data_IF_161981557944
#
_entry.id   IF_161981557944
#
_cell.length_a   1.000
_cell.length_b   1.000
_cell.length_c   1.000
_cell.angle_alpha   90.00
_cell.angle_beta   90.00
_cell.angle_gamma   90.00
#
_symmetry.space_group_name_H-M   'P 1'
#
loop_
_entity.id
_entity.type
_entity.pdbx_description
1 polymer ?
#
# COMPACT_ATOMS: atom_id res chain seq x y z
N UNK A 1 -36.30 -1.81 23.67
CA UNK A 1 -35.01 -1.40 22.62
C UNK A 1 -34.26 -0.17 23.71
N UNK A 2 -32.88 0.04 24.25
CA UNK A 2 -31.98 0.79 24.91
C UNK A 2 -32.26 1.90 23.75
N UNK A 3 -32.69 3.58 24.57
CA UNK A 3 -32.89 4.84 23.66
C UNK A 3 -31.28 5.06 23.08
N UNK A 4 -30.48 4.95 23.85
CA UNK A 4 -28.67 5.20 23.39
C UNK A 4 -29.19 4.82 21.69
N UNK A 5 -29.53 3.55 21.50
CA UNK A 5 -28.75 2.95 20.24
C UNK A 5 -29.35 3.54 19.35
N UNK A 6 -30.78 4.01 18.81
CA UNK A 6 -31.86 4.88 18.30
C UNK A 6 -31.09 5.89 18.26
N UNK A 7 -30.96 6.96 19.28
CA UNK A 7 -30.49 8.03 19.30
C UNK A 7 -28.71 8.56 18.29
N UNK A 8 -29.12 9.10 17.37
CA UNK A 8 -28.55 10.17 16.03
C UNK A 8 -27.13 10.40 16.47
N UNK A 9 -27.19 11.51 17.69
CA UNK A 9 -25.87 11.95 18.26
C UNK A 9 -25.51 10.85 18.95
N UNK A 10 -25.78 10.28 20.01
CA UNK A 10 -25.39 9.39 20.20
C UNK A 10 -24.23 8.33 19.57
N UNK A 11 -24.94 7.92 18.16
CA UNK A 11 -23.98 7.16 17.07
C UNK A 11 -22.96 8.09 16.87
N UNK A 12 -23.30 9.32 16.82
CA UNK A 12 -22.01 10.10 16.08
C UNK A 12 -20.85 10.14 16.98
N UNK A 13 -21.37 10.64 18.13
CA UNK A 13 -20.61 11.13 19.30
C UNK A 13 -19.60 9.61 20.18
N UNK A 14 -20.44 8.81 20.47
CA UNK A 14 -19.78 7.53 20.62
C UNK A 14 -19.18 6.73 20.49
N UNK A 15 -18.24 6.32 21.03
CA UNK A 15 -17.27 5.25 20.52
C UNK A 15 -17.57 3.77 20.34
N UNK A 16 -17.44 2.83 19.52
CA UNK A 16 -17.92 1.50 19.30
C UNK A 16 -16.79 0.74 20.11
N UNK A 17 -17.43 0.48 20.85
CA UNK A 17 -16.80 -1.04 21.48
C UNK A 17 -16.75 -2.64 20.70
N UNK A 18 -17.62 -2.21 19.47
CA UNK A 18 -17.64 -3.57 18.99
C UNK A 18 -16.83 -3.58 18.12
N UNK A 19 -15.65 -4.91 17.89
CA UNK A 19 -15.22 -5.57 16.64
C UNK A 19 -15.50 -4.88 15.24
N UNK A 20 -13.94 -4.21 14.44
CA UNK A 20 -14.45 -3.69 13.24
C UNK A 20 -15.32 -5.01 12.53
N UNK A 21 -16.42 -4.10 11.38
CA UNK A 21 -16.82 -5.21 10.17
C UNK A 21 -15.94 -5.19 9.42
N UNK A 22 -15.96 -6.38 8.90
CA UNK A 22 -15.32 -7.19 6.97
C UNK A 22 -14.30 -8.11 7.70
N UNK A 23 -14.98 -8.80 7.32
CA UNK A 23 -13.80 -10.12 6.93
C UNK A 23 -12.68 -9.79 6.30
N UNK A 24 -11.18 -10.37 6.17
CA UNK A 24 -10.17 -10.08 5.84
C UNK A 24 -9.99 -10.61 4.25
N UNK A 25 -9.89 -9.50 3.10
CA UNK A 25 -10.05 -10.38 1.52
C UNK A 25 -8.58 -10.32 1.20
N UNK A 26 -8.14 -11.72 1.07
CA UNK A 26 -6.80 -11.57 0.64
C UNK A 26 -6.77 -12.13 -0.37
N UNK A 27 -6.55 -11.51 -1.78
CA UNK A 27 -5.77 -11.86 -2.73
C UNK A 27 -4.86 -12.29 -2.96
N UNK A 28 -4.38 -14.05 -3.70
CA UNK A 28 -3.48 -14.69 -3.99
C UNK A 28 -3.39 -14.32 -5.18
N UNK A 29 -1.53 -13.56 -5.78
CA UNK A 29 -1.15 -13.01 -6.65
C UNK A 29 -0.99 -14.62 -7.49
N UNK A 30 -1.12 -14.55 -8.78
CA UNK A 30 -1.05 -15.61 -8.97
C UNK A 30 0.27 -15.44 -10.09
N UNK A 31 1.07 -14.63 -10.28
CA UNK A 31 2.30 -14.61 -10.69
C UNK A 31 3.33 -13.68 -10.14
N UNK A 32 4.18 -13.69 -10.53
CA UNK A 32 5.39 -12.87 -10.34
C UNK A 32 4.95 -11.16 -10.88
N UNK A 33 5.48 -10.50 -10.03
CA UNK A 33 4.79 -9.13 -10.91
C UNK A 33 3.72 -8.80 -10.88
N UNK A 34 2.48 -9.71 -10.82
CA UNK A 34 1.28 -9.26 -10.68
C UNK A 34 0.72 -8.30 -10.10
N UNK A 35 1.22 -8.25 -8.77
CA UNK A 35 0.64 -7.31 -7.70
C UNK A 35 2.43 -6.94 -7.00
N UNK A 36 2.39 -5.34 -6.59
CA UNK A 36 3.48 -4.96 -6.01
C UNK A 36 3.06 -4.24 -4.89
N UNK A 37 3.25 -4.86 -3.26
CA UNK A 37 2.85 -3.62 -2.61
C UNK A 37 4.21 -2.38 -2.49
N UNK A 38 3.62 -1.60 -2.33
CA UNK A 38 4.60 -0.54 -2.44
C UNK A 38 4.05 0.63 -1.41
N UNK A 39 5.38 0.73 -0.34
CA UNK A 39 5.28 1.20 0.85
C UNK A 39 6.38 2.71 0.71
N UNK A 40 6.27 3.51 1.88
CA UNK A 40 7.08 4.99 1.91
C UNK A 40 7.50 4.98 3.23
N UNK A 41 8.67 4.78 3.55
CA UNK A 41 9.28 4.84 4.96
C UNK A 41 10.14 6.33 5.40
N UNK A 42 9.56 6.69 6.27
CA UNK A 42 9.79 8.52 6.46
C UNK A 42 9.21 9.30 7.30
N UNK A 43 9.77 10.46 7.72
CA UNK A 43 11.20 11.00 6.91
C UNK A 43 11.90 10.80 8.08
N UNK A 44 13.00 9.95 7.46
CA UNK A 44 14.53 10.03 8.40
C UNK A 44 14.95 11.22 8.12
N UNK A 45 16.33 11.19 9.09
CA UNK A 45 17.12 11.86 9.24
C UNK A 45 18.14 11.93 7.94
N UNK A 46 18.16 13.60 7.11
CA UNK A 46 18.95 13.81 5.96
C UNK A 46 20.11 13.48 5.80
N UNK A 47 19.90 12.32 4.50
CA UNK A 47 22.05 11.62 4.25
C UNK A 47 22.27 12.90 3.65
N UNK A 48 23.48 12.79 3.48
CA UNK A 48 24.54 13.49 2.31
C UNK A 48 23.98 13.96 1.28
N UNK A 49 23.17 13.15 0.43
CA UNK A 49 22.82 13.26 -0.58
C UNK A 49 21.61 14.19 -0.49
N UNK A 50 20.82 14.68 0.67
CA UNK A 50 19.49 15.23 0.98
C UNK A 50 18.68 14.47 0.59
N UNK A 51 18.58 12.72 1.01
CA UNK A 51 17.61 11.96 0.67
C UNK A 51 17.03 11.56 2.01
N UNK A 52 15.95 11.53 2.22
CA UNK A 52 14.73 11.28 3.61
C UNK A 52 13.92 10.49 3.75
N UNK A 53 13.23 9.88 2.61
CA UNK A 53 12.37 8.75 2.47
C UNK A 53 12.91 7.23 1.73
N UNK A 54 12.51 6.52 2.42
CA UNK A 54 12.54 4.84 1.31
C UNK A 54 11.26 4.98 1.05
N UNK A 55 11.82 4.27 -0.63
CA UNK A 55 10.15 3.76 -1.33
C UNK A 55 10.60 2.56 -1.04
N UNK A 56 9.50 1.63 -0.79
CA UNK A 56 10.08 0.05 -0.59
C UNK A 56 9.20 -0.82 -1.71
N UNK A 57 9.55 -1.58 -2.52
CA UNK A 57 8.37 -2.06 -3.50
C UNK A 57 8.66 -3.65 -3.17
N UNK A 58 7.75 -4.34 -3.07
CA UNK A 58 7.97 -6.00 -2.41
C UNK A 58 6.95 -6.68 -3.58
N UNK A 59 7.57 -7.69 -4.57
CA UNK A 59 6.36 -8.37 -5.22
C UNK A 59 5.54 -9.73 -4.18
N UNK A 60 4.31 -9.19 -4.16
CA UNK A 60 3.59 -9.90 -3.59
C UNK A 60 3.68 -11.91 -3.25
N UNK A 61 4.26 -11.99 -4.11
CA UNK A 61 4.40 -13.33 -4.79
C UNK A 61 5.40 -14.18 -4.61
N UNK A 62 6.52 -13.56 -4.68
CA UNK A 62 8.44 -14.04 -4.26
C UNK A 62 9.05 -13.41 -2.92
N UNK A 63 8.38 -12.44 -2.23
CA UNK A 63 8.91 -11.55 -1.08
C UNK A 63 10.19 -10.80 -2.20
N UNK A 64 10.35 -10.51 -3.08
CA UNK A 64 11.23 -9.99 -3.77
C UNK A 64 11.24 -8.07 -3.44
N UNK A 65 12.26 -7.49 -3.15
CA UNK A 65 12.32 -6.29 -2.61
C UNK A 65 13.04 -5.78 -3.36
N UNK A 66 12.87 -4.58 -3.56
CA UNK A 66 13.32 -3.24 -4.23
C UNK A 66 13.47 -1.96 -3.22
N UNK A 67 14.07 -1.32 -3.17
CA UNK A 67 14.41 -0.38 -1.61
C UNK A 67 15.44 0.50 -2.75
N UNK A 68 14.49 2.15 -2.83
CA UNK A 68 15.06 3.53 -3.45
C UNK A 68 14.81 4.24 -2.24
N UNK A 69 16.14 5.54 -2.28
CA UNK A 69 16.17 6.38 -1.33
C UNK A 69 15.72 7.40 -2.12
N UNK A 70 14.52 8.67 -1.82
CA UNK A 70 14.33 9.25 -2.42
C UNK A 70 14.47 11.04 -1.56
N UNK A 71 14.64 12.61 -1.66
CA UNK A 71 14.59 13.32 -1.19
C UNK A 71 12.99 13.58 -1.08
N UNK A 72 12.04 13.24 -1.28
CA UNK A 72 10.38 13.70 -0.76
C UNK A 72 9.77 12.51 -1.21
N UNK A 73 8.37 12.30 -0.56
CA UNK A 73 7.40 11.32 -0.57
C UNK A 73 6.58 12.03 -1.07
N UNK A 74 6.76 12.37 -2.83
CA UNK A 74 5.42 13.10 -3.74
C UNK A 74 5.18 11.55 -5.18
N UNK A 75 4.18 11.76 -5.22
CA UNK A 75 3.82 10.27 -6.12
C UNK A 75 4.36 10.86 -7.22
N UNK A 76 4.93 12.14 -7.87
CA UNK A 76 5.49 11.97 -8.80
C UNK A 76 7.19 11.09 -9.32
N UNK A 77 7.90 11.44 -7.76
CA UNK A 77 9.02 10.96 -7.51
C UNK A 77 8.69 9.25 -7.39
N UNK A 78 7.92 9.10 -6.36
CA UNK A 78 7.72 7.94 -6.98
C UNK A 78 7.45 6.60 -8.34
N UNK A 79 6.54 7.59 -8.78
CA UNK A 79 6.05 6.71 -10.35
C UNK A 79 7.05 6.93 -11.01
N UNK A 80 8.10 8.16 -11.21
CA UNK A 80 9.38 8.29 -12.16
C UNK A 80 10.10 7.12 -11.56
N UNK A 81 10.38 6.73 -10.44
CA UNK A 81 11.69 5.84 -9.66
C UNK A 81 11.16 4.32 -9.91
N UNK A 82 9.91 4.48 -10.17
CA UNK A 82 8.97 2.88 -10.04
C UNK A 82 9.32 2.51 -11.95
N UNK A 83 8.98 3.75 -12.91
CA UNK A 83 9.35 3.85 -13.95
C UNK A 83 10.79 3.17 -14.71
N UNK A 84 11.59 4.39 -13.90
CA UNK A 84 12.54 4.35 -14.22
C UNK A 84 13.86 2.73 -13.68
N UNK A 85 13.83 2.29 -12.28
CA UNK A 85 14.19 1.63 -12.02
C UNK A 85 13.18 0.06 -12.71
N UNK A 86 12.20 -0.23 -14.02
CA UNK A 86 11.87 -0.78 -14.71
C UNK A 86 13.10 -0.80 -16.18
N UNK A 87 13.04 0.02 -16.39
CA UNK A 87 13.77 -0.28 -17.49
C UNK A 87 15.48 -0.37 -17.30
N UNK A 88 16.54 -0.07 -15.88
CA UNK A 88 17.40 -0.45 -15.54
C UNK A 88 17.85 -1.21 -14.62
N UNK A 89 17.06 -2.30 -14.02
CA UNK A 89 16.91 -3.42 -13.21
C UNK A 89 17.63 -4.58 -14.09
N UNK A 90 17.24 -4.81 -15.47
CA UNK A 90 17.43 -6.09 -16.36
C UNK A 90 18.77 -6.17 -16.46
N UNK A 91 19.53 -5.28 -16.06
CA UNK A 91 21.29 -5.29 -16.01
C UNK A 91 22.21 -5.17 -14.92
N UNK A 92 22.43 -5.57 -13.69
CA UNK A 92 23.26 -4.82 -12.72
C UNK A 92 24.44 -5.97 -12.45
N UNK A 93 25.02 -6.86 -13.12
CA UNK A 93 25.75 -7.74 -12.61
C UNK A 93 27.11 -7.00 -12.30
N UNK A 94 27.17 -6.01 -12.23
CA UNK A 94 29.02 -5.84 -11.42
C UNK A 94 29.02 -4.56 -10.62
N UNK A 95 27.84 -3.94 -10.17
CA UNK A 95 28.02 -2.61 -9.50
C UNK A 95 27.43 -2.68 -7.70
N UNK A 96 27.51 -4.26 -7.14
CA UNK A 96 27.16 -4.31 -6.10
C UNK A 96 28.30 -5.17 -5.27
N UNK A 97 29.43 -5.28 -6.16
CA UNK A 97 30.84 -6.17 -5.57
C UNK A 97 31.50 -5.68 -5.04
N UNK A 98 31.57 -3.81 -5.04
CA UNK A 98 32.76 -3.61 -4.91
C UNK A 98 32.80 -2.25 -3.76
N UNK A 99 32.05 -1.77 -3.61
CA UNK A 99 31.57 -0.74 -2.81
C UNK A 99 31.08 -0.20 -1.50
N UNK A 100 31.74 -0.73 -0.66
CA UNK A 100 32.27 0.24 0.56
C UNK A 100 32.71 -0.28 2.28
N UNK A 101 33.58 -0.10 2.09
CA UNK A 101 34.19 -0.36 3.63
C UNK A 101 34.06 0.50 4.52
N UNK A 102 33.48 0.25 5.64
CA UNK A 102 33.78 1.23 7.14
C UNK A 102 33.46 2.17 7.39
N UNK A 103 31.96 2.75 6.79
CA UNK A 103 31.02 4.20 7.18
C UNK A 103 29.65 4.12 7.42
N UNK A 104 29.49 4.26 8.49
CA UNK A 104 28.31 3.96 9.07
C UNK A 104 27.38 5.14 9.64
N UNK A 105 27.43 5.83 8.58
CA UNK A 105 26.23 7.10 8.36
C UNK A 105 25.40 7.64 7.55
N UNK A 106 25.12 6.52 6.76
CA UNK A 106 24.29 7.13 5.48
C UNK A 106 23.43 5.64 5.59
N UNK A 107 21.95 6.02 4.90
CA UNK A 107 21.04 5.24 4.94
C UNK A 107 20.81 4.99 3.85
N UNK A 108 21.26 5.74 2.65
CA UNK A 108 21.64 5.64 1.06
C UNK A 108 22.10 4.57 0.45
N UNK A 109 23.32 5.07 0.85
CA UNK A 109 24.38 4.09 0.44
C UNK A 109 23.94 2.32 1.18
N UNK A 110 23.66 2.27 2.06
CA UNK A 110 23.62 0.51 3.16
C UNK A 110 21.70 0.05 1.66
N UNK A 111 21.13 0.74 1.13
CA UNK A 111 20.10 -0.01 0.92
C UNK A 111 20.63 -1.05 -0.20
N UNK A 112 21.35 -1.18 -0.83
CA UNK A 112 22.01 -2.15 -1.64
C UNK A 112 22.48 -3.16 -1.14
N UNK A 113 22.69 -3.16 0.27
CA UNK A 113 23.07 -4.09 1.51
C UNK A 113 22.03 -4.75 2.11
N UNK A 114 21.01 -3.66 2.49
CA UNK A 114 19.80 -4.01 3.14
C UNK A 114 18.80 -5.03 2.15
N UNK A 115 18.84 -4.67 1.16
CA UNK A 115 18.17 -5.10 -0.26
C UNK A 115 18.52 -6.68 -0.88
N UNK A 116 20.09 -6.37 -0.51
CA UNK A 116 20.79 -7.83 -1.21
C UNK A 116 19.90 -9.01 0.19
N UNK A 117 20.37 -8.65 1.44
CA UNK A 117 20.72 -10.08 3.20
C UNK A 117 18.87 -9.54 2.29
N UNK A 118 17.73 -9.21 2.59
CA UNK A 118 16.54 -9.05 2.19
C UNK A 118 16.49 -9.97 1.15
N UNK A 119 16.87 -10.05 -0.11
CA UNK A 119 16.31 -11.00 -0.51
C UNK A 119 16.91 -12.52 -1.03
N UNK A 120 17.85 -12.88 -0.11
CA UNK A 120 19.05 -13.69 0.10
C UNK A 120 18.14 -14.59 1.89
N UNK A 121 17.68 -13.90 2.52
CA UNK A 121 16.87 -14.32 3.83
C UNK A 121 15.84 -14.90 3.12
N UNK A 122 15.81 -16.45 3.80
CA UNK A 122 14.98 -17.36 3.63
C UNK A 122 13.54 -16.29 4.21
N UNK A 123 12.41 -16.52 3.20
CA UNK A 123 10.89 -15.98 4.15
C UNK A 123 10.18 -17.63 4.63
N UNK A 124 9.77 -17.07 5.48
CA UNK A 124 8.90 -18.15 6.79
C UNK A 124 7.94 -18.39 5.99
N UNK A 125 7.07 -17.68 5.30
CA UNK A 125 5.93 -17.52 4.35
C UNK A 125 6.17 -18.71 3.24
N UNK A 126 7.39 -18.40 2.47
CA UNK A 126 7.60 -18.84 1.14
C UNK A 126 8.38 -20.37 1.40
N UNK A 127 8.99 -20.30 2.32
CA UNK A 127 10.13 -21.62 2.58
C UNK A 127 11.42 -21.65 1.89
N UNK A 128 11.76 -20.33 1.11
CA UNK A 128 12.57 -19.99 0.09
C UNK A 128 12.68 -18.53 -0.09
N UNK A 129 14.08 -18.08 -0.89
CA UNK A 129 14.73 -16.88 -0.68
C UNK A 129 14.26 -16.27 -1.96
N UNK A 130 14.29 -15.52 -1.15
CA UNK A 130 13.09 -14.19 -3.05
C UNK A 130 13.89 -14.12 -3.98
N UNK A 131 15.29 -14.33 -3.81
CA UNK A 131 16.34 -14.71 -5.16
C UNK A 131 16.24 -15.84 -5.75
N UNK A 132 15.97 -17.14 -5.36
CA UNK A 132 15.45 -18.27 -5.89
C UNK A 132 14.11 -18.26 -6.48
N UNK A 133 13.02 -17.88 -5.87
CA UNK A 133 11.70 -17.22 -6.57
C UNK A 133 11.77 -16.55 -8.06
N UNK A 134 12.64 -15.09 -7.53
CA UNK A 134 12.51 -14.75 -9.27
C UNK A 134 13.62 -14.97 -10.04
N UNK A 135 14.79 -15.76 -9.72
CA UNK A 135 15.87 -16.35 -10.68
C UNK A 135 15.87 -17.78 -10.52
N UNK A 136 14.95 -18.30 -10.04
CA UNK A 136 15.47 -19.96 -9.81
C UNK A 136 17.16 -20.42 -9.48
N UNK A 137 17.93 -19.30 -8.87
CA UNK A 137 18.71 -19.88 -8.05
C UNK A 137 19.11 -18.51 -7.21
N UNK A 138 20.13 -19.28 -6.14
CA UNK A 138 20.90 -18.02 -5.15
C UNK A 138 20.80 -16.83 -6.07
N UNK A 139 21.37 -15.81 -4.99
CA UNK A 139 22.38 -14.32 -5.33
C UNK A 139 23.33 -15.14 -4.92
N UNK A 140 24.47 -14.18 -5.77
CA UNK A 140 26.37 -14.62 -5.31
C UNK A 140 26.08 -13.51 -4.07
N UNK A 141 27.29 -13.99 -3.34
CA UNK A 141 27.91 -12.95 -2.18
C UNK A 141 29.10 -12.40 -2.71
N UNK A 142 29.18 -11.24 -2.14
CA UNK A 142 30.88 -10.65 -2.76
C UNK A 142 31.83 -11.57 -2.61
N UNK A 143 32.07 -12.08 -1.53
CA UNK A 143 33.03 -13.66 -1.15
C UNK A 143 32.49 -14.48 -2.44
N UNK A 144 31.63 -15.08 -2.81
CA UNK A 144 31.68 -16.39 -3.49
C UNK A 144 32.21 -15.48 -4.92
N UNK A 145 31.91 -14.49 -5.49
CA UNK A 145 32.51 -14.04 -6.66
C UNK A 145 34.25 -14.05 -6.66
N UNK A 146 34.60 -13.47 -5.20
CA UNK A 146 35.60 -12.66 -5.43
C UNK A 146 36.54 -14.16 -4.82
N UNK A 147 36.83 -14.66 -4.76
CA UNK A 147 37.28 -16.02 -3.82
C UNK A 147 37.26 -17.32 -4.89
N UNK A 148 35.57 -17.56 -5.47
CA UNK A 148 36.07 -18.76 -6.22
C UNK A 148 35.55 -18.81 -7.53
N UNK A 149 35.96 -18.06 -8.76
CA UNK A 149 36.27 -18.14 -10.25
C UNK A 149 35.55 -19.59 -10.37
N UNK A 150 36.42 -20.60 -9.93
CA UNK A 150 35.87 -22.00 -10.67
C UNK A 150 34.20 -22.53 -10.46
N UNK A 151 34.00 -22.15 -9.23
CA UNK A 151 31.98 -21.97 -8.53
C UNK A 151 31.63 -21.29 -9.83
N UNK A 152 32.30 -20.29 -9.87
CA UNK A 152 32.01 -19.03 -11.22
C UNK A 152 31.51 -20.09 -12.27
N UNK A 153 32.41 -20.47 -12.49
CA UNK A 153 32.67 -21.35 -13.94
C UNK A 153 31.57 -22.46 -14.24
N UNK A 154 31.74 -23.24 -12.99
CA UNK A 154 30.75 -24.58 -12.54
C UNK A 154 29.20 -24.19 -12.44
N UNK A 155 29.15 -23.51 -11.99
CA UNK A 155 27.82 -23.20 -11.26
C UNK A 155 27.25 -21.87 -12.32
N UNK A 156 28.14 -21.10 -13.24
CA UNK A 156 27.28 -20.87 -14.47
C UNK A 156 27.18 -22.24 -15.12
N UNK A 157 25.66 -22.46 -15.10
CA UNK A 157 24.67 -23.11 -15.94
C UNK A 157 24.94 -22.32 -17.28
N UNK A 158 26.25 -22.21 -18.22
CA UNK A 158 25.80 -22.47 -19.45
C UNK A 158 24.78 -23.12 -19.90
N UNK A 159 23.08 -22.76 -19.55
CA UNK A 159 22.21 -23.81 -19.88
C UNK A 159 22.33 -25.14 -21.03
N UNK A 160 22.49 -26.00 -21.05
CA UNK A 160 22.09 -26.69 -22.21
C UNK A 160 21.57 -27.43 -22.47
N UNK A 161 20.26 -26.94 -21.49
CA UNK A 161 19.20 -27.58 -21.52
C UNK A 161 18.01 -26.80 -20.56
N UNK A 162 17.77 -25.75 -21.19
CA UNK A 162 16.33 -24.49 -20.45
C UNK A 162 15.50 -25.27 -20.28
N UNK A 163 14.85 -26.29 -20.71
CA UNK A 163 13.43 -27.23 -20.62
C UNK A 163 13.31 -27.99 -19.09
N UNK A 164 15.08 -28.81 -18.59
CA UNK A 164 14.13 -29.24 -17.16
C UNK A 164 14.62 -28.15 -16.63
N UNK A 165 15.16 -27.39 -16.36
CA UNK A 165 15.41 -25.93 -15.10
C UNK A 165 14.26 -25.12 -15.51
N UNK A 166 13.10 -25.27 -16.72
CA UNK A 166 11.57 -24.11 -17.03
C UNK A 166 10.76 -25.15 -15.97
N UNK A 167 11.12 -26.88 -16.16
CA UNK A 167 9.83 -27.67 -15.46
C UNK A 167 10.29 -27.73 -14.30
N UNK A 168 11.54 -27.55 -13.64
CA UNK A 168 11.53 -27.06 -12.20
C UNK A 168 11.13 -26.22 -11.45
N UNK A 169 11.23 -24.95 -12.38
CA UNK A 169 10.33 -23.43 -11.93
C UNK A 169 8.93 -23.71 -11.72
N UNK A 170 8.31 -24.07 -13.01
CA UNK A 170 7.32 -24.25 -13.35
C UNK A 170 6.31 -25.35 -12.09
N UNK A 171 6.95 -26.29 -11.15
CA UNK A 171 7.03 -26.76 -10.09
C UNK A 171 7.09 -26.49 -9.13
N UNK A 172 8.07 -25.68 -8.75
CA UNK A 172 8.00 -24.76 -7.23
C UNK A 172 7.58 -23.57 -7.30
N UNK A 173 6.74 -23.07 -8.79
CA UNK A 173 5.87 -22.28 -8.53
C UNK A 173 4.53 -22.21 -8.52
N UNK A 174 3.98 -23.56 -8.36
CA UNK A 174 2.60 -24.07 -7.88
C UNK A 174 2.75 -24.71 -6.13
N UNK A 175 3.95 -25.13 -6.05
CA UNK A 175 4.55 -25.40 -4.21
C UNK A 175 3.95 -23.97 -4.26
N UNK A 176 4.66 -23.36 -4.12
CA UNK A 176 5.05 -21.86 -3.25
C UNK A 176 3.51 -21.30 -3.21
N UNK A 177 2.47 -21.37 -4.41
CA UNK A 177 1.27 -20.43 -4.04
C UNK A 177 0.60 -21.55 -3.28
N UNK A 178 0.95 -22.96 -3.11
CA UNK A 178 -0.40 -23.86 -2.09
C UNK A 178 0.13 -23.06 -0.80
N UNK A 179 1.75 -22.82 -0.18
CA UNK A 179 2.23 -22.42 0.76
C UNK A 179 1.82 -21.06 1.32
N UNK A 180 2.03 -20.09 0.49
CA UNK A 180 1.28 -18.50 0.34
C UNK A 180 -0.54 -18.78 0.81
N UNK A 181 -1.01 -19.65 0.12
CA UNK A 181 -2.70 -20.29 0.20
C UNK A 181 -2.87 -20.07 1.76
N UNK A 182 -1.66 -21.10 2.27
CA UNK A 182 -2.15 -21.97 3.67
C UNK A 182 -1.75 -21.07 4.79
N UNK A 183 -1.11 -20.21 4.55
CA UNK A 183 -0.31 -19.41 5.34
C UNK A 183 -1.09 -18.27 5.36
N UNK A 184 -1.80 -16.99 4.08
CA UNK A 184 -2.44 -16.41 4.06
C UNK A 184 -4.14 -16.85 5.05
N UNK A 185 -4.29 -17.85 4.40
CA UNK A 185 -5.67 -18.66 5.33
C UNK A 185 -5.72 -18.76 6.61
N UNK A 186 -3.95 -19.23 7.02
CA UNK A 186 -3.87 -18.75 8.82
C UNK A 186 -3.80 -17.46 9.33
N UNK A 187 -3.38 -16.36 8.50
CA UNK A 187 -3.32 -15.07 8.90
C UNK A 187 -5.01 -14.91 9.01
N UNK A 188 -5.31 -15.08 8.09
CA UNK A 188 -7.12 -14.56 7.75
C UNK A 188 -7.71 -15.01 9.11
N UNK A 189 -7.69 -16.43 8.95
CA UNK A 189 -8.21 -16.59 10.26
C UNK A 189 -7.87 -16.49 11.76
N UNK A 190 -6.67 -15.94 12.14
CA UNK A 190 -6.58 -15.00 13.11
C UNK A 190 -7.06 -14.04 12.93
N UNK A 191 -7.01 -12.96 12.16
CA UNK A 191 -7.14 -11.93 11.91
C UNK A 191 -8.69 -11.11 11.92
N UNK A 192 -9.54 -12.73 11.53
CA UNK A 192 -11.21 -12.91 11.81
C UNK A 192 -11.54 -12.80 12.91
N UNK A 193 -10.77 -13.25 13.18
CA UNK A 193 -11.52 -13.69 15.06
C UNK A 193 -11.41 -12.57 16.27
N UNK A 194 -10.69 -11.21 15.70
CA UNK A 194 -10.60 -10.20 16.02
C UNK A 194 -12.18 -9.17 15.15
N UNK A 195 -12.52 -9.41 14.49
CA UNK A 195 -13.10 -8.95 13.57
C UNK A 195 -15.30 -9.71 13.28
N UNK A 196 -15.53 -8.95 13.15
CA UNK A 196 -17.26 -9.33 12.77
C UNK A 196 -17.62 -9.24 11.48
N UNK A 197 -18.66 -10.34 11.36
CA UNK A 197 -19.31 -10.09 9.67
C UNK A 197 -19.94 -8.66 9.54
N UNK A 198 -19.53 -8.41 8.06
CA UNK A 198 -20.16 -7.05 7.63
C UNK A 198 -21.60 -7.07 7.38
N UNK A 199 -22.02 -6.13 7.92
CA UNK A 199 -23.58 -5.80 7.85
C UNK A 199 -23.60 -5.92 6.49
N UNK A 200 -24.68 -6.49 5.45
CA UNK A 200 -25.07 -6.29 3.88
C UNK A 200 -25.89 -5.07 4.01
N UNK A 201 -25.56 -4.01 3.38
CA UNK A 201 -26.05 -2.52 3.23
C UNK A 201 -27.09 -2.85 1.32
N UNK A 202 -27.86 -2.29 1.66
CA UNK A 202 -28.72 -2.16 -0.04
C UNK A 202 -28.82 -1.14 -0.22
N UNK A 203 -28.57 -0.78 -1.90
CA UNK A 203 -28.86 0.86 -2.56
C UNK A 203 -29.88 1.23 -1.51
N UNK A 204 -29.89 2.65 -1.39
CA UNK A 204 -30.83 3.60 -1.17
C UNK A 204 -30.29 3.65 0.55
N UNK A 205 -30.25 2.86 1.41
CA UNK A 205 -29.64 2.99 2.60
C UNK A 205 -28.79 3.83 3.36
N UNK A 206 -29.17 4.19 4.51
CA UNK A 206 -28.56 5.74 4.72
C UNK A 206 -27.61 5.43 6.28
N UNK A 207 -26.52 5.82 6.19
CA UNK A 207 -25.03 5.30 6.71
C UNK A 207 -24.48 6.64 7.46
N UNK A 208 -23.48 6.41 8.52
CA UNK A 208 -23.00 7.28 8.96
C UNK A 208 -21.14 6.61 8.75
N UNK A 209 -20.77 7.47 8.56
CA UNK A 209 -18.69 7.69 7.51
C UNK A 209 -18.18 8.01 9.01
N UNK A 210 -17.19 6.72 9.21
CA UNK A 210 -16.40 7.56 10.31
C UNK A 210 -15.15 8.72 10.22
N UNK A 211 -15.61 9.78 10.81
CA UNK A 211 -15.01 10.89 10.57
C UNK A 211 -13.37 10.98 11.45
N UNK A 212 -12.10 11.67 10.88
CA UNK A 212 -11.35 11.86 11.35
C UNK A 212 -10.73 13.30 11.88
N UNK A 213 -11.53 13.92 12.63
CA UNK A 213 -11.07 15.48 12.67
C UNK A 213 -9.73 15.65 13.07
N UNK A 214 -9.03 16.77 12.59
CA UNK A 214 -7.79 17.24 13.17
C UNK A 214 -8.63 18.64 13.81
N UNK A 215 -7.65 18.68 14.84
CA UNK A 215 -7.74 19.75 15.92
C UNK A 215 -7.34 21.21 15.40
N UNK A 216 -7.82 22.22 15.22
CA UNK A 216 -6.99 23.30 14.58
C UNK A 216 -7.65 24.48 16.09
N UNK A 217 -6.94 24.44 16.67
CA UNK A 217 -6.75 25.89 17.33
C UNK A 217 -6.90 27.14 16.99
N UNK A 218 -6.53 27.52 15.39
CA UNK A 218 -6.80 28.68 15.13
C UNK A 218 -8.28 29.00 14.92
N UNK A 219 -8.94 27.88 14.74
CA UNK A 219 -10.16 28.01 14.24
C UNK A 219 -11.54 27.45 15.83
N UNK A 220 -10.54 27.40 16.83
CA UNK A 220 -11.02 26.84 18.18
C UNK A 220 -11.75 25.39 18.16
N UNK A 221 -11.71 24.99 17.24
CA UNK A 221 -12.08 23.46 16.99
C UNK A 221 -10.94 22.37 17.82
N UNK A 222 -11.55 21.37 18.58
CA UNK A 222 -11.08 20.13 19.26
C UNK A 222 -11.28 19.26 18.67
N UNK A 223 -10.63 17.93 17.77
CA UNK A 223 -10.69 16.69 17.78
C UNK A 223 -11.35 16.16 18.63
N UNK A 224 -11.00 16.10 19.83
CA UNK A 224 -11.73 15.35 21.26
C UNK A 224 -13.13 16.07 21.56
N UNK A 225 -13.75 16.97 21.02
CA UNK A 225 -15.44 17.37 21.10
C UNK A 225 -15.87 17.01 19.70
N UNK A 226 -15.18 16.87 18.42
CA UNK A 226 -15.86 16.72 17.20
C UNK A 226 -16.65 15.48 17.08
N UNK A 227 -17.79 15.07 16.00
CA UNK A 227 -18.06 14.12 15.88
C UNK A 227 -17.33 12.63 15.49
N UNK A 228 -17.24 11.42 16.13
CA UNK A 228 -16.72 10.53 15.27
C UNK A 228 -17.17 9.77 14.39
N UNK A 229 -18.17 10.44 13.81
CA UNK A 229 -19.05 9.79 12.66
C UNK A 229 -19.96 10.98 12.35
N UNK A 230 -19.62 11.04 10.57
CA UNK A 230 -20.32 12.36 10.48
C UNK A 230 -21.58 11.57 9.13
N UNK A 231 -22.39 12.57 8.59
CA UNK A 231 -23.40 12.03 7.84
C UNK A 231 -25.17 12.55 8.13
N UNK A 232 -25.83 12.11 7.75
CA UNK A 232 -25.92 10.33 6.98
C UNK A 232 -25.52 10.84 5.36
N UNK A 233 -24.91 9.65 5.13
CA UNK A 233 -24.94 9.76 3.42
C UNK A 233 -25.91 8.15 2.93
N UNK A 234 -25.92 8.09 2.08
CA UNK A 234 -26.89 7.23 1.25
C UNK A 234 -25.47 6.20 0.22
N UNK A 235 -25.94 5.15 0.39
CA UNK A 235 -25.41 3.70 -0.40
C UNK A 235 -25.80 3.71 -1.69
N UNK A 236 -25.18 3.74 -2.62
CA UNK A 236 -25.24 3.93 -3.82
C UNK A 236 -25.31 2.57 -4.41
N UNK A 237 -23.94 1.86 -4.03
CA UNK A 237 -23.60 0.06 -4.59
C UNK A 237 -22.64 -0.51 -4.27
N UNK A 238 -22.65 -1.33 -4.30
CA UNK A 238 -21.52 -2.56 -3.63
C UNK A 238 -20.53 -2.95 -3.86
N UNK A 239 -19.13 -1.92 -4.39
CA UNK A 239 -18.07 -2.41 -4.83
C UNK A 239 -17.22 -3.93 -4.81
N UNK A 240 -17.52 -4.06 -3.63
CA UNK A 240 -16.75 -5.14 -3.11
C UNK A 240 -17.34 -5.97 -2.38
N UNK A 241 -17.32 -6.96 -1.36
CA UNK A 241 -18.30 -7.63 -0.51
C UNK A 241 -17.71 -6.64 0.96
N UNK A 242 -16.84 -5.69 1.22
CA UNK A 242 -16.56 -4.89 1.83
C UNK A 242 -16.71 -3.55 1.74
N UNK A 243 -16.78 -3.26 0.83
CA UNK A 243 -16.54 -2.13 0.09
C UNK A 243 -18.12 -1.79 -0.29
N UNK A 244 -18.62 -0.12 -0.23
CA UNK A 244 -19.32 0.64 -0.87
C UNK A 244 -18.90 1.71 -1.15
N UNK A 245 -19.82 1.99 -2.29
CA UNK A 245 -20.09 3.51 -2.97
C UNK A 245 -20.97 4.43 -2.03
N UNK A 246 -20.52 5.73 -1.54
CA UNK A 246 -21.71 6.54 -0.87
C UNK A 246 -22.06 7.89 -1.69
N UNK A 247 -23.06 8.31 -1.56
CA UNK A 247 -23.08 9.88 -2.05
C UNK A 247 -23.79 10.52 -1.07
N UNK A 248 -23.69 12.09 -1.09
CA UNK A 248 -24.58 13.22 -0.61
C UNK A 248 -26.07 12.87 -0.64
N UNK A 249 -27.00 12.90 0.19
CA UNK A 249 -28.34 13.69 0.33
C UNK A 249 -29.17 14.38 -0.55
N UNK A 250 -28.10 15.32 -0.96
CA UNK A 250 -28.35 16.72 -1.96
C UNK A 250 -27.84 16.50 -2.95
N UNK A 251 -27.14 15.29 -3.52
CA UNK A 251 -26.84 14.67 -4.74
C UNK A 251 -26.49 13.18 -4.87
N UNK A 252 -27.63 12.34 -4.90
CA UNK A 252 -28.11 11.04 -4.80
C UNK A 252 -27.28 10.37 -5.95
N UNK A 253 -27.13 11.24 -7.26
CA UNK A 253 -26.61 10.12 -8.72
C UNK A 253 -24.66 10.72 -8.60
N UNK A 254 -24.35 11.59 -7.80
CA UNK A 254 -22.91 11.55 -7.73
C UNK A 254 -21.97 10.92 -6.53
N UNK A 255 -21.31 9.85 -6.81
CA UNK A 255 -20.27 9.37 -5.69
C UNK A 255 -19.03 10.30 -5.29
N UNK A 256 -19.63 10.44 -3.94
CA UNK A 256 -18.49 10.17 -3.07
C UNK A 256 -17.47 10.16 -2.86
N UNK A 257 -17.41 8.67 -2.86
CA UNK A 257 -16.10 7.74 -2.55
C UNK A 257 -16.04 6.43 -2.34
N UNK A 258 -15.60 5.51 -2.32
CA UNK A 258 -15.52 4.17 -1.58
C UNK A 258 -15.10 3.90 -0.54
N UNK A 259 -15.87 3.61 0.64
CA UNK A 259 -15.24 3.17 1.84
C UNK A 259 -15.97 1.90 2.30
N UNK A 260 -14.71 1.33 3.02
CA UNK A 260 -15.08 -0.23 4.02
C UNK A 260 -16.30 0.30 5.04
N UNK A 261 -16.60 -1.59 5.39
CA UNK A 261 -17.24 -1.53 6.06
C UNK A 261 -17.41 -0.88 7.15
N UNK A 262 -16.72 -1.63 8.03
CA UNK A 262 -15.62 -1.13 9.19
C UNK A 262 -15.70 0.67 9.42
N UNK A 263 -15.81 1.50 8.20
CA UNK A 263 -16.02 2.42 8.58
C UNK A 263 -17.80 3.38 8.17
N UNK A 264 -18.61 2.06 8.13
CA UNK A 264 -19.82 2.35 7.66
C UNK A 264 -20.79 2.11 9.05
N UNK A 265 -21.71 3.06 9.73
CA UNK A 265 -22.35 2.78 10.68
C UNK A 265 -23.95 2.82 10.12
N UNK A 266 -24.51 2.01 10.38
CA UNK A 266 -26.30 2.30 10.06
C UNK A 266 -26.90 3.31 10.54
N UNK A 267 -27.63 4.29 9.60
CA UNK A 267 -28.31 5.04 10.38
C UNK A 267 -29.84 5.05 10.22
N UNK A 268 -30.77 5.21 10.99
CA UNK A 268 -32.23 5.04 11.05
C UNK A 268 -32.85 7.07 10.72
N UNK A 269 -32.01 7.89 10.62
CA UNK A 269 -32.29 9.15 10.12
C UNK A 269 -31.87 9.68 9.34
N UNK A 270 -32.44 10.54 8.57
CA UNK A 270 -32.54 10.91 7.26
C UNK A 270 -32.53 12.69 7.39
N UNK A 271 -32.48 13.17 8.76
CA UNK A 271 -33.34 14.44 8.95
C UNK A 271 -31.92 15.10 9.52
N UNK A 272 -30.52 14.42 10.00
CA UNK A 272 -29.41 15.23 10.86
C UNK A 272 -28.91 15.59 9.46
N UNK A 273 -28.05 16.99 9.04
CA UNK A 273 -27.23 17.23 8.50
C UNK A 273 -25.28 16.89 8.50
N UNK A 274 -25.22 16.53 7.72
CA UNK A 274 -23.15 16.32 8.04
C UNK A 274 -22.54 17.79 8.71
N UNK A 275 -21.79 17.58 9.48
CA UNK A 275 -21.26 18.92 10.06
C UNK A 275 -20.02 19.02 9.13
N UNK A 276 -19.36 18.19 8.90
CA UNK A 276 -18.12 18.44 7.67
C UNK A 276 -18.33 17.50 6.69
N UNK A 277 -19.38 17.74 5.51
CA UNK A 277 -19.70 17.33 4.46
C UNK A 277 -18.45 16.65 3.56
N UNK A 278 -18.63 15.14 3.99
CA UNK A 278 -17.47 14.45 2.53
C UNK A 278 -16.86 15.03 1.58
N UNK A 279 -15.98 15.54 1.07
CA UNK A 279 -15.62 15.62 -0.18
C UNK A 279 -15.41 14.30 -0.83
N UNK A 280 -15.42 14.60 -2.12
CA UNK A 280 -15.29 13.45 -3.37
C UNK A 280 -14.05 12.98 -3.45
N UNK A 281 -13.99 11.84 -2.82
CA UNK A 281 -12.22 11.10 -2.81
C UNK A 281 -11.98 10.74 -4.29
N UNK A 282 -11.18 11.19 -4.81
CA UNK A 282 -10.38 10.45 -5.77
C UNK A 282 -9.81 11.36 -6.54
N UNK A 283 -9.21 11.23 -7.67
CA UNK A 283 -8.32 11.94 -8.85
C UNK A 283 -8.93 13.35 -8.75
N UNK A 284 -8.31 14.42 -9.04
CA UNK A 284 -8.80 15.75 -9.37
C UNK A 284 -9.30 15.23 -10.83
N UNK A 285 -10.59 15.63 -11.34
CA UNK A 285 -11.28 15.20 -12.69
C UNK A 285 -10.36 15.70 -13.93
N UNK A 286 -9.93 15.37 -14.89
CA UNK A 286 -8.46 15.61 -15.52
C UNK A 286 -9.39 16.99 -15.99
N UNK A 287 -9.09 17.87 -16.05
CA UNK A 287 -9.08 19.23 -16.56
C UNK A 287 -9.35 19.23 -18.04
N UNK A 288 -10.21 19.05 -19.05
CA UNK A 288 -10.18 18.98 -20.38
C UNK A 288 -9.07 20.27 -20.19
N UNK A 289 -7.76 20.03 -21.07
CA UNK A 289 -7.24 21.09 -21.68
C UNK A 289 -7.90 21.61 -22.63
N UNK A 290 -8.11 22.43 -22.80
CA UNK A 290 -8.60 23.87 -23.27
C UNK A 290 -7.20 24.09 -24.60
N UNK A 291 -7.96 24.13 -25.69
CA UNK A 291 -6.33 23.93 -26.86
C UNK A 291 -6.41 25.73 -26.69
N UNK A 292 -5.57 25.89 -26.04
CA UNK A 292 -4.93 27.82 -26.38
C UNK A 292 -5.10 28.52 -25.20
N UNK A 293 -4.72 27.66 -23.97
CA UNK A 293 -4.46 28.56 -22.70
C UNK A 293 -2.88 28.39 -22.31
N UNK A 294 -1.96 28.85 -22.70
CA UNK A 294 -0.43 29.25 -22.63
C UNK A 294 -0.35 29.09 -21.00
N UNK A 295 0.38 28.36 -20.45
CA UNK A 295 0.47 28.32 -18.93
C UNK A 295 1.26 29.55 -18.19
N UNK A 296 0.23 30.65 -17.81
CA UNK A 296 0.53 32.09 -16.74
C UNK A 296 1.53 31.46 -15.67
N UNK A 297 2.43 31.44 -15.24
CA UNK A 297 3.19 31.12 -14.04
C UNK A 297 2.81 32.31 -13.28
N UNK A 298 1.71 31.51 -12.57
CA UNK A 298 1.12 32.64 -11.13
C UNK A 298 2.54 32.69 -10.12
N UNK A 299 2.86 33.76 -10.23
CA UNK A 299 4.14 34.34 -8.78
C UNK A 299 3.32 34.57 -8.00
N UNK A 300 3.45 33.87 -6.84
CA UNK A 300 3.18 33.81 -5.66
C UNK A 300 3.90 35.39 -4.96
N UNK A 301 3.29 36.59 -4.82
CA UNK A 301 3.90 37.32 -4.00
C UNK A 301 3.45 37.54 -2.92
N UNK A 302 4.25 36.32 -2.07
CA UNK A 302 4.27 36.87 -0.53
C UNK A 302 4.59 38.23 -0.20
N UNK A 303 3.93 39.07 0.30
CA UNK A 303 3.75 40.48 1.08
C UNK A 303 4.96 40.14 1.77
N UNK A 304 6.10 41.65 1.60
CA UNK A 304 6.98 41.87 2.80
C UNK A 304 6.50 43.35 3.24
N UNK A 305 6.30 43.16 4.64
CA UNK A 305 6.04 44.31 5.80
C UNK A 305 4.92 44.80 5.82
#
# INVERSE_FOLDING_TARGET
MSPVKNCPDCIKYKASNQKPSGILQTPVPAQRFETLAIDLFGPLPESKDGKRWILLIEDCTTKWVELFALPNATAKECAITLINSSTEVWDLKPRLAILVQDKHDCCSEKLPFIRFALNTAKCETTGQTAAFLNFGRELRTPSEVVNDIRVVIQNDNFVPEITPYLKKFAKFSTQIREVVEEQQDSRKFYADKKRKAAPTYQPGEHVFVASHPLSNAAQGRSAKLMPRRDGPYVILTQRSPPSYEIASLDNPGEPLGVYHTSALTPSNNDKVKPLIPLRKRGRPPKVPQTPGSSSGRRRNQRGRM
#
